data_IF_719283356959
#
_entry.id   IF_719283356959
#
_cell.length_a   1.000
_cell.length_b   1.000
_cell.length_c   1.000
_cell.angle_alpha   90.00
_cell.angle_beta   90.00
_cell.angle_gamma   90.00
#
_symmetry.space_group_name_H-M   'P 1'
#
loop_
_entity.id
_entity.type
_entity.pdbx_description
1 polymer ?
#
# COMPACT_ATOMS: atom_id res chain seq x y z
N UNK A 1 12.62 4.00 12.07
CA UNK A 1 12.82 2.82 10.96
C UNK A 1 11.30 2.31 10.63
N UNK A 2 11.33 2.34 9.10
CA UNK A 2 10.09 1.90 8.60
C UNK A 2 9.76 -0.01 8.68
N UNK A 3 8.53 -0.26 8.85
CA UNK A 3 8.36 -1.78 8.62
C UNK A 3 8.21 -2.44 7.41
N UNK A 4 7.64 -1.54 6.73
CA UNK A 4 7.59 -2.13 5.29
C UNK A 4 7.24 -0.87 4.40
N UNK A 5 7.94 -1.42 2.83
CA UNK A 5 8.04 -0.35 1.92
C UNK A 5 7.14 -1.05 0.75
N UNK A 6 6.49 -0.29 0.53
CA UNK A 6 5.81 -0.53 -0.62
C UNK A 6 6.47 -0.04 -1.99
N UNK A 7 6.88 -0.07 -2.59
CA UNK A 7 7.29 0.44 -4.54
C UNK A 7 6.16 0.31 -5.37
N UNK A 8 5.86 1.32 -5.73
CA UNK A 8 5.32 1.70 -6.72
C UNK A 8 5.56 1.84 -8.01
N UNK A 9 4.78 1.38 -9.23
CA UNK A 9 5.27 1.67 -10.40
C UNK A 9 5.35 2.84 -11.12
N UNK A 10 6.72 3.28 -11.06
CA UNK A 10 6.74 5.01 -11.54
C UNK A 10 5.97 4.88 -12.67
N UNK A 11 5.86 4.18 -13.57
CA UNK A 11 5.11 4.83 -14.96
C UNK A 11 3.47 4.82 -14.65
N UNK A 12 3.24 4.24 -13.43
CA UNK A 12 1.66 4.99 -12.83
C UNK A 12 1.35 5.74 -11.64
N UNK A 13 2.57 6.57 -11.84
CA UNK A 13 2.81 7.72 -10.41
C UNK A 13 2.65 9.58 -11.54
N UNK A 14 1.47 9.62 -11.59
CA UNK A 14 1.73 10.66 -12.30
C UNK A 14 2.32 11.93 -12.19
N UNK A 15 2.78 12.53 -10.79
CA UNK A 15 3.58 13.59 -10.78
C UNK A 15 4.94 12.93 -10.57
N UNK A 16 5.37 11.72 -11.11
CA UNK A 16 6.92 11.04 -10.95
C UNK A 16 7.98 11.92 -10.74
N UNK A 17 7.67 13.25 -12.18
CA UNK A 17 8.59 14.55 -12.49
C UNK A 17 9.04 15.33 -11.80
N UNK A 18 7.88 15.64 -10.32
CA UNK A 18 7.90 17.09 -9.31
C UNK A 18 8.72 16.63 -8.49
N UNK A 19 8.98 14.80 -8.41
CA UNK A 19 9.76 14.28 -7.05
C UNK A 19 10.33 14.82 -5.83
N UNK A 20 10.23 15.30 -4.84
CA UNK A 20 11.22 15.64 -4.01
C UNK A 20 13.04 15.26 -4.05
N UNK A 21 12.60 14.25 -4.26
CA UNK A 21 14.20 13.32 -4.37
C UNK A 21 14.21 12.79 -5.66
N UNK A 22 14.48 13.54 -6.80
CA UNK A 22 14.54 11.99 -8.34
C UNK A 22 15.22 11.22 -7.97
N UNK A 23 15.11 9.88 -8.78
CA UNK A 23 15.54 8.61 -8.34
C UNK A 23 16.09 8.76 -9.70
N UNK A 24 17.94 8.36 -9.84
CA UNK A 24 18.78 8.42 -10.81
C UNK A 24 18.44 7.94 -12.46
N UNK A 25 17.29 6.75 -12.11
CA UNK A 25 16.23 6.42 -13.40
C UNK A 25 15.90 7.20 -13.73
N UNK A 26 15.84 8.08 -14.92
CA UNK A 26 15.07 9.05 -15.90
C UNK A 26 14.23 7.89 -16.61
N UNK A 27 12.84 8.15 -16.23
CA UNK A 27 11.89 7.68 -17.25
C UNK A 27 11.25 8.86 -18.02
N UNK A 28 11.39 7.90 -19.32
CA UNK A 28 10.42 8.84 -20.46
C UNK A 28 8.88 8.46 -20.00
N UNK A 29 7.75 9.50 -19.83
CA UNK A 29 6.36 9.20 -19.63
C UNK A 29 6.58 8.59 -20.81
N UNK A 30 6.36 7.17 -21.21
CA UNK A 30 5.74 7.00 -22.76
C UNK A 30 4.68 7.71 -23.53
N UNK A 31 4.85 7.77 -24.37
CA UNK A 31 3.82 8.41 -25.36
C UNK A 31 3.23 6.82 -25.80
N UNK A 32 2.18 6.78 -25.55
CA UNK A 32 1.31 5.74 -26.00
C UNK A 32 1.38 4.97 -27.05
N UNK A 33 2.14 3.54 -27.16
CA UNK A 33 2.72 2.89 -28.51
C UNK A 33 1.74 2.34 -29.17
N UNK A 34 0.38 2.78 -28.86
CA UNK A 34 -0.81 2.65 -29.71
C UNK A 34 -1.09 3.44 -30.83
N UNK A 35 -1.05 2.79 -31.99
CA UNK A 35 -1.87 3.46 -32.97
C UNK A 35 -2.75 4.78 -32.39
N UNK A 36 -2.37 6.16 -33.38
CA UNK A 36 -3.47 7.38 -33.01
C UNK A 36 -4.89 6.97 -32.87
N UNK A 37 -5.72 7.16 -31.43
CA UNK A 37 -6.67 6.44 -31.17
C UNK A 37 -8.12 6.67 -32.23
N UNK A 38 -8.05 5.47 -33.17
CA UNK A 38 -9.42 5.59 -33.81
C UNK A 38 -10.47 6.28 -33.53
N UNK A 39 -11.07 7.28 -33.91
CA UNK A 39 -12.53 7.58 -33.77
C UNK A 39 -13.33 6.53 -32.88
N UNK A 40 -13.48 7.50 -31.62
CA UNK A 40 -14.18 6.16 -30.70
C UNK A 40 -13.43 5.47 -29.33
N UNK A 41 -12.06 5.88 -29.23
CA UNK A 41 -11.29 5.22 -28.34
C UNK A 41 -11.64 5.71 -26.75
N UNK A 42 -11.47 4.88 -25.53
CA UNK A 42 -11.20 5.40 -24.16
C UNK A 42 -10.75 7.21 -24.55
N UNK A 43 -11.33 7.97 -23.71
CA UNK A 43 -10.40 9.13 -23.58
C UNK A 43 -10.14 9.11 -22.04
N UNK A 44 -8.67 9.79 -22.14
CA UNK A 44 -7.61 10.18 -21.16
C UNK A 44 -8.80 10.40 -19.94
N UNK A 45 -8.79 10.08 -18.28
CA UNK A 45 -9.22 10.39 -17.34
C UNK A 45 -8.76 11.44 -16.67
N UNK A 46 -9.22 12.82 -16.64
CA UNK A 46 -8.27 13.72 -16.18
C UNK A 46 -8.65 13.72 -14.65
N UNK A 47 -7.24 14.24 -14.25
CA UNK A 47 -7.04 14.66 -12.31
C UNK A 47 -6.99 12.65 -12.09
N UNK A 48 -6.56 11.75 -13.07
CA UNK A 48 -6.69 10.17 -12.30
C UNK A 48 -5.23 9.94 -11.40
N UNK A 49 -5.22 10.34 -10.71
CA UNK A 49 -4.06 9.55 -9.18
C UNK A 49 -4.16 8.58 -8.35
N UNK A 50 -3.95 7.51 -9.53
CA UNK A 50 -4.09 6.04 -8.60
C UNK A 50 -3.09 6.32 -7.69
N UNK A 51 -2.45 6.47 -7.53
CA UNK A 51 -1.82 7.00 -6.05
C UNK A 51 -2.59 7.31 -4.73
N UNK A 52 -3.07 7.96 -4.99
CA UNK A 52 -3.92 9.03 -3.66
C UNK A 52 -5.18 8.81 -3.60
N UNK A 53 -5.33 7.72 -4.48
CA UNK A 53 -6.68 6.26 -4.42
C UNK A 53 -6.73 5.43 -3.28
N UNK A 54 -5.49 4.54 -3.77
CA UNK A 54 -4.82 3.55 -3.30
C UNK A 54 -4.01 3.82 -1.97
N UNK A 55 -4.08 5.12 -1.57
CA UNK A 55 -3.51 5.55 0.00
C UNK A 55 -4.82 6.11 0.42
N UNK A 56 -5.76 6.32 0.06
CA UNK A 56 -6.81 6.64 0.84
C UNK A 56 -7.35 5.37 1.51
N UNK A 57 -7.47 4.17 0.38
CA UNK A 57 -8.22 2.96 0.74
C UNK A 57 -7.07 1.96 1.69
N UNK A 58 -5.81 2.00 1.90
CA UNK A 58 -5.17 1.69 2.83
C UNK A 58 -4.65 2.74 3.84
N UNK A 59 -5.64 3.57 4.18
CA UNK A 59 -5.70 4.43 5.44
C UNK A 59 -7.11 4.19 6.08
N UNK A 60 -8.00 4.34 5.26
CA UNK A 60 -9.43 3.69 5.20
C UNK A 60 -9.45 2.11 6.08
N UNK A 61 -8.64 1.45 5.38
CA UNK A 61 -8.99 -0.44 5.12
C UNK A 61 -7.82 -0.95 6.87
N UNK A 62 -6.72 -0.03 6.85
CA UNK A 62 -5.52 -0.50 7.83
C UNK A 62 -5.40 0.41 8.37
N UNK A 63 -5.87 1.83 8.86
CA UNK A 63 -5.63 3.17 9.37
C UNK A 63 -4.93 2.96 10.80
N UNK A 64 -6.25 1.62 11.95
CA UNK A 64 -5.82 1.61 13.23
C UNK A 64 -4.73 0.58 13.45
N UNK A 65 -3.95 -0.39 12.51
CA UNK A 65 -3.10 -0.86 12.20
C UNK A 65 -1.81 -0.18 12.41
N UNK A 66 -1.64 0.74 11.09
CA UNK A 66 -0.40 1.26 10.35
C UNK A 66 -0.43 2.42 10.28
N UNK A 67 0.40 3.28 9.94
CA UNK A 67 0.78 4.63 9.52
C UNK A 67 1.39 4.26 8.13
N UNK A 68 0.69 4.96 7.30
CA UNK A 68 1.23 5.52 5.62
C UNK A 68 1.81 6.65 5.23
N UNK A 69 3.17 6.50 4.73
CA UNK A 69 3.86 8.22 4.46
C UNK A 69 4.09 7.61 2.89
N UNK A 70 3.86 8.91 2.66
CA UNK A 70 4.27 9.17 1.06
C UNK A 70 4.71 10.15 0.53
N UNK A 71 5.49 10.90 -0.42
CA UNK A 71 6.19 12.04 -0.83
C UNK A 71 4.94 12.27 -1.91
N UNK A 72 3.76 13.69 -1.56
CA UNK A 72 2.38 13.51 -2.59
C UNK A 72 3.20 14.10 -4.00
N UNK A 73 4.65 14.83 -4.08
CA UNK A 73 4.81 15.43 -5.24
C UNK A 73 5.94 14.65 -6.46
N UNK A 74 5.71 13.08 -6.00
CA UNK A 74 6.01 12.16 -7.14
C UNK A 74 6.93 11.12 -6.26
N UNK A 75 6.97 10.35 -5.50
CA UNK A 75 7.37 9.60 -4.63
C UNK A 75 6.83 8.08 -5.34
N UNK A 76 7.60 7.40 -5.08
CA UNK A 76 7.51 5.93 -5.99
C UNK A 76 7.40 5.02 -4.69
N UNK A 77 7.37 5.32 -3.49
CA UNK A 77 7.79 4.60 -2.00
C UNK A 77 6.58 5.18 -1.43
N UNK A 78 5.78 4.02 -1.04
CA UNK A 78 4.75 4.56 0.08
C UNK A 78 5.90 3.71 1.96
N UNK A 79 5.99 4.21 2.52
CA UNK A 79 6.75 3.89 3.57
C UNK A 79 5.62 3.35 4.98
N UNK A 80 5.47 2.32 5.18
CA UNK A 80 4.44 1.46 6.23
C UNK A 80 5.08 1.78 7.62
N UNK A 81 4.87 1.77 9.08
CA UNK A 81 5.07 1.98 10.22
C UNK A 81 3.97 0.76 10.94
N UNK A 82 4.13 -0.01 11.91
CA UNK A 82 2.91 -0.39 12.49
C UNK A 82 2.80 0.07 13.59
N UNK A 83 1.38 0.51 14.44
CA UNK A 83 0.91 0.91 15.32
C UNK A 83 1.35 -0.28 16.31
N UNK A 84 2.63 0.25 17.42
CA UNK A 84 2.74 -1.03 18.51
C UNK A 84 1.26 -1.38 19.23
N UNK A 85 0.00 -0.60 19.57
CA UNK A 85 -0.72 -1.20 20.54
C UNK A 85 -1.67 -1.83 19.62
N UNK A 86 -1.33 -2.31 17.84
CA UNK A 86 -2.29 -2.84 17.39
C UNK A 86 -1.61 -4.28 17.36
N UNK A 87 -0.48 -4.60 17.78
CA UNK A 87 -0.01 -5.81 17.92
C UNK A 87 0.11 -6.39 19.11
N UNK A 88 -0.66 -5.49 20.52
CA UNK A 88 -0.64 -6.24 21.72
C UNK A 88 -2.13 -7.26 21.54
N UNK A 89 -2.02 -8.52 22.31
CA UNK A 89 -3.38 -9.09 21.85
C UNK A 89 -4.71 -8.45 22.50
N UNK A 90 -5.64 -8.74 22.02
CA UNK A 90 -6.85 -8.18 22.18
C UNK A 90 -7.90 -9.24 22.44
N UNK A 91 -8.35 -9.22 23.26
CA UNK A 91 -9.70 -9.94 23.63
C UNK A 91 -10.75 -10.08 21.84
N UNK A 92 -11.02 -11.57 21.17
CA UNK A 92 -11.81 -11.75 20.82
C UNK A 92 -13.24 -10.84 20.61
N UNK A 93 -13.53 -9.83 19.56
CA UNK A 93 -14.40 -8.98 19.49
C UNK A 93 -14.95 -9.15 18.20
N UNK A 94 -15.70 -9.79 17.69
CA UNK A 94 -16.74 -9.92 15.75
C UNK A 94 -16.30 -8.63 14.62
N UNK A 95 -16.71 -7.87 15.47
CA UNK A 95 -16.12 -6.05 15.21
C UNK A 95 -14.79 -5.65 14.85
N UNK A 96 -13.71 -6.65 15.27
CA UNK A 96 -12.35 -6.02 14.98
C UNK A 96 -11.47 -7.73 14.24
N UNK A 97 -12.12 -8.41 13.62
CA UNK A 97 -11.75 -9.48 13.39
C UNK A 97 -10.92 -8.95 11.66
N UNK A 98 -10.89 -7.72 10.95
CA UNK A 98 -10.38 -7.42 9.85
C UNK A 98 -8.97 -6.97 10.22
N UNK A 99 -8.13 -7.93 9.27
CA UNK A 99 -6.55 -8.01 9.27
C UNK A 99 -6.17 -8.96 10.46
N UNK A 100 -7.18 -9.19 11.36
CA UNK A 100 -6.89 -10.25 12.41
C UNK A 100 -7.24 -11.86 12.04
N UNK A 101 -5.74 -12.52 13.25
CA UNK A 101 -6.36 -14.07 13.18
C UNK A 101 -6.27 -14.35 14.30
N UNK A 102 -6.96 -15.25 14.96
CA UNK A 102 -7.73 -15.83 16.17
C UNK A 102 -6.37 -16.52 17.02
N UNK A 103 -6.26 -16.32 17.90
CA UNK A 103 -5.30 -17.39 18.75
C UNK A 103 -5.65 -17.70 19.84
N UNK A 104 -6.28 -19.28 19.74
CA UNK A 104 -6.45 -19.91 21.10
C UNK A 104 -5.35 -20.29 21.97
N UNK A 105 -5.29 -20.00 23.54
CA UNK A 105 -4.01 -20.02 23.85
C UNK A 105 -5.16 -20.72 25.45
N UNK A 106 -5.01 -22.08 25.41
CA UNK A 106 -5.79 -23.02 26.33
C UNK A 106 -7.23 -22.04 25.94
N UNK A 107 -7.42 -21.83 27.65
CA UNK A 107 -8.85 -21.25 27.58
C UNK A 107 -9.13 -19.45 26.92
N UNK A 108 -8.14 -18.94 27.05
CA UNK A 108 -8.10 -17.49 26.37
C UNK A 108 -7.99 -17.20 25.02
N UNK A 109 -9.21 -16.80 24.17
CA UNK A 109 -8.99 -16.17 23.19
C UNK A 109 -8.91 -14.76 23.04
N UNK A 110 -7.80 -14.88 22.06
CA UNK A 110 -7.06 -13.92 21.86
C UNK A 110 -7.11 -13.48 19.81
N UNK A 111 -6.42 -12.05 19.57
CA UNK A 111 -6.83 -11.72 18.31
C UNK A 111 -5.56 -10.89 18.58
N UNK A 112 -4.54 -11.25 17.37
CA UNK A 112 -3.63 -10.86 16.72
C UNK A 112 -3.56 -10.44 14.82
N UNK A 113 -2.89 -9.35 14.60
CA UNK A 113 -3.02 -9.17 13.53
C UNK A 113 -2.30 -10.11 12.50
N UNK A 114 -2.84 -10.41 11.37
CA UNK A 114 -2.10 -11.53 10.28
C UNK A 114 -1.19 -10.53 9.54
N UNK A 115 -0.59 -10.51 9.43
CA UNK A 115 1.08 -9.38 8.61
C UNK A 115 0.83 -10.20 7.37
N UNK A 116 1.38 -11.37 7.15
CA UNK A 116 0.69 -11.93 5.83
C UNK A 116 0.03 -11.17 5.00
N UNK A 117 -1.51 -11.74 5.25
CA UNK A 117 -2.72 -11.67 5.10
C UNK A 117 -2.44 -9.95 4.78
N UNK A 118 -2.36 -9.25 5.58
CA UNK A 118 -2.49 -7.60 5.20
C UNK A 118 -1.07 -7.33 4.37
N UNK A 119 -0.30 -7.91 4.05
CA UNK A 119 0.49 -8.01 2.97
C UNK A 119 0.20 -7.85 1.66
N UNK A 120 -0.33 -9.05 1.72
CA UNK A 120 -1.50 -9.66 0.69
C UNK A 120 -2.36 -8.75 0.01
N UNK A 121 -3.13 -8.16 1.03
CA UNK A 121 -4.02 -7.35 0.22
C UNK A 121 -3.44 -5.67 0.34
N UNK A 122 -2.38 -5.71 0.46
CA UNK A 122 -1.76 -4.59 0.03
C UNK A 122 -1.59 -4.54 -1.68
N UNK A 123 -0.89 -5.89 -2.28
CA UNK A 123 -0.76 -6.16 -3.34
C UNK A 123 -1.96 -6.05 -4.46
N UNK A 124 -3.56 -6.63 -3.59
CA UNK A 124 -4.46 -6.95 -3.79
C UNK A 124 -5.20 -5.60 -4.72
N UNK A 125 -4.79 -4.79 -3.27
CA UNK A 125 -5.79 -3.60 -3.90
C UNK A 125 -4.72 -3.01 -4.39
N UNK A 126 -3.76 -2.76 -4.55
CA UNK A 126 -2.33 -1.83 -5.19
C UNK A 126 -2.19 -2.78 -6.64
N UNK A 127 -3.20 -3.96 -7.44
CA UNK A 127 -2.75 -4.45 -8.23
C UNK A 127 -2.53 -3.29 -9.77
N UNK A 128 -1.78 -3.63 -10.49
CA UNK A 128 -1.49 -2.65 -11.27
C UNK A 128 -0.18 -1.72 -11.06
N UNK A 129 -0.43 -0.86 -9.58
CA UNK A 129 0.33 -0.03 -8.97
C UNK A 129 1.60 -0.53 -8.24
N UNK A 130 1.50 -1.18 -7.29
CA UNK A 130 2.47 -1.88 -6.29
C UNK A 130 3.12 -2.90 -7.42
N UNK A 131 4.36 -2.90 -7.64
CA UNK A 131 5.79 -2.94 -8.04
C UNK A 131 6.22 -4.33 -7.18
N UNK A 132 6.53 -3.63 -6.00
CA UNK A 132 6.98 -4.91 -5.11
C UNK A 132 6.62 -3.84 -3.57
N UNK A 133 7.10 -5.52 -2.88
CA UNK A 133 6.81 -5.28 -1.09
C UNK A 133 7.88 -5.53 -0.54
N UNK A 134 9.05 -4.84 0.15
CA UNK A 134 9.89 -4.83 0.92
C UNK A 134 9.75 -4.72 2.66
N UNK A 135 9.85 -5.80 2.98
CA UNK A 135 10.19 -6.50 4.50
C UNK A 135 11.46 -5.64 5.37
N UNK A 136 11.31 -4.68 6.25
CA UNK A 136 12.91 -3.89 6.56
C UNK A 136 12.54 -4.58 7.85
N UNK A 137 11.43 -5.02 8.39
CA UNK A 137 11.47 -5.52 10.14
C UNK A 137 11.11 -6.59 10.30
N UNK A 138 11.95 -7.98 10.87
CA UNK A 138 11.15 -9.31 11.16
C UNK A 138 10.72 -9.16 12.56
N UNK A 139 10.51 -7.95 13.27
CA UNK A 139 10.04 -8.14 14.68
C UNK A 139 9.11 -8.04 14.95
N UNK A 140 7.78 -8.90 14.08
CA UNK A 140 6.14 -9.08 13.80
C UNK A 140 6.14 -9.88 12.96
N UNK A 141 6.62 -10.47 12.51
CA UNK A 141 6.73 -12.15 11.92
C UNK A 141 6.07 -13.14 13.25
N UNK A 142 5.37 -13.48 13.97
CA UNK A 142 4.50 -14.58 14.37
C UNK A 142 4.22 -15.13 13.99
#
# INVERSE_FOLDING_TARGET
TYDVLIHLNPKQVPLFRKAVDPATYTFNQGTFEGKALVSGGALPVIDYDPVRLYLSELREAFGDLALFFFDPYGGTVIAVLWKPAAFEPKPFKASLMNARRVEVNGDVVTTVPNVEAILQDFRIIGEGLVKSLELRTEKWVV
#
